data_IF_032232729450
#
_entry.id   IF_032232729450
#
_cell.length_a   1.000
_cell.length_b   1.000
_cell.length_c   1.000
_cell.angle_alpha   90.00
_cell.angle_beta   90.00
_cell.angle_gamma   90.00
#
_symmetry.space_group_name_H-M   'P 1'
#
loop_
_entity.id
_entity.type
_entity.pdbx_description
1 polymer ?
#
# COMPACT_ATOMS: atom_id res chain seq x y z
N UNK A 1 -9.89 3.29 -21.93
CA UNK A 1 -10.45 2.02 -22.19
C UNK A 1 -11.87 2.23 -21.38
N UNK A 2 -13.30 1.74 -22.01
CA UNK A 2 -14.42 2.24 -21.96
C UNK A 2 -14.73 1.04 -20.97
N UNK A 3 -16.01 1.18 -20.02
CA UNK A 3 -16.24 0.94 -19.27
C UNK A 3 -18.03 0.18 -19.99
N UNK A 4 -18.24 -1.03 -20.03
CA UNK A 4 -19.61 -1.28 -20.53
C UNK A 4 -20.57 -1.73 -19.12
N UNK A 5 -22.06 -1.36 -19.39
CA UNK A 5 -22.37 -0.82 -18.72
C UNK A 5 -23.86 -2.31 -18.78
N UNK A 6 -24.14 -3.39 -18.19
CA UNK A 6 -25.30 -4.47 -17.86
C UNK A 6 -26.47 -3.68 -17.83
N UNK A 7 -27.76 -4.15 -18.35
CA UNK A 7 -28.82 -3.89 -17.93
C UNK A 7 -29.53 -3.94 -17.00
N UNK A 8 -28.95 -5.07 -16.38
CA UNK A 8 -29.04 -5.76 -15.03
C UNK A 8 -28.23 -4.75 -13.54
N UNK A 9 -28.29 -3.74 -14.20
CA UNK A 9 -27.68 -2.34 -13.10
C UNK A 9 -26.01 -2.16 -12.58
N UNK A 10 -25.49 -2.82 -12.89
CA UNK A 10 -23.68 -2.85 -12.64
C UNK A 10 -22.63 -3.22 -13.03
N UNK A 11 -21.85 -1.79 -13.92
CA UNK A 11 -20.37 -1.77 -14.16
C UNK A 11 -19.95 -0.65 -13.45
N UNK A 12 -18.68 -1.12 -13.00
CA UNK A 12 -17.44 -0.09 -12.27
C UNK A 12 -16.18 -0.47 -12.93
N UNK A 13 -15.37 0.76 -13.07
CA UNK A 13 -14.05 0.18 -13.25
C UNK A 13 -13.20 1.58 -13.28
N UNK A 14 -12.10 1.71 -12.87
CA UNK A 14 -10.62 1.88 -13.58
C UNK A 14 -9.43 1.62 -12.78
N UNK A 15 -8.92 0.71 -13.90
CA UNK A 15 -7.52 0.10 -13.69
C UNK A 15 -6.62 0.97 -14.66
N UNK A 16 -5.47 1.30 -14.10
CA UNK A 16 -4.77 2.01 -14.60
C UNK A 16 -3.39 1.31 -14.60
N UNK A 17 -2.56 0.91 -15.33
CA UNK A 17 -1.41 0.56 -15.76
C UNK A 17 -0.46 1.29 -16.58
N UNK A 18 0.78 1.76 -16.19
CA UNK A 18 1.62 3.34 -16.44
C UNK A 18 3.00 2.81 -16.45
N UNK A 19 3.80 2.94 -17.45
CA UNK A 19 5.39 2.91 -17.28
C UNK A 19 5.34 3.17 -16.05
N UNK A 20 5.79 4.75 -16.23
CA UNK A 20 6.13 5.76 -15.23
C UNK A 20 5.06 5.94 -13.94
N UNK A 21 3.85 6.38 -14.22
CA UNK A 21 3.12 7.29 -12.97
C UNK A 21 1.69 6.35 -13.21
N UNK A 22 0.59 5.70 -12.33
CA UNK A 22 -0.65 5.51 -12.84
C UNK A 22 -1.33 5.77 -11.63
N UNK A 23 -2.91 6.71 -11.79
CA UNK A 23 -3.49 6.97 -10.89
C UNK A 23 -5.08 6.21 -11.32
N UNK A 24 -5.45 6.07 -10.39
CA UNK A 24 -6.97 5.11 -10.89
C UNK A 24 -7.29 4.50 -9.20
N UNK A 25 -8.66 3.54 -9.29
CA UNK A 25 -9.46 3.00 -8.51
C UNK A 25 -8.11 1.52 -7.77
N UNK A 26 -7.80 0.98 -8.93
CA UNK A 26 -7.09 0.26 -9.10
C UNK A 26 -5.37 0.59 -10.14
N UNK A 27 -4.41 1.31 -9.37
CA UNK A 27 -3.25 1.35 -10.51
C UNK A 27 -1.72 0.70 -9.80
N UNK A 28 -1.17 0.88 -11.27
CA UNK A 28 -0.09 -0.17 -11.25
C UNK A 28 1.55 0.68 -11.93
N UNK A 29 2.14 0.79 -10.99
CA UNK A 29 3.39 1.41 -12.27
C UNK A 29 4.65 1.08 -12.04
N UNK A 30 5.65 1.49 -12.48
CA UNK A 30 7.07 1.09 -12.02
C UNK A 30 7.21 2.08 -11.36
N UNK A 31 7.05 3.84 -11.20
CA UNK A 31 7.41 4.54 -10.04
C UNK A 31 6.18 4.39 -8.96
N UNK A 32 4.98 5.24 -9.64
CA UNK A 32 4.46 5.78 -8.44
C UNK A 32 2.80 5.47 -8.96
N UNK A 33 2.46 4.63 -7.72
CA UNK A 33 0.79 4.21 -8.31
C UNK A 33 0.03 5.06 -6.76
N UNK A 34 -1.12 5.74 -7.30
CA UNK A 34 -2.18 5.95 -6.62
C UNK A 34 -3.64 5.79 -6.97
N UNK A 35 -4.02 4.93 -6.14
CA UNK A 35 -5.20 4.39 -5.89
C UNK A 35 -5.94 3.88 -4.76
N UNK A 36 -7.11 3.37 -4.75
CA UNK A 36 -7.84 2.23 -3.52
C UNK A 36 -7.16 1.15 -3.47
N UNK A 37 -6.79 0.23 -4.65
CA UNK A 37 -5.53 -0.54 -4.58
C UNK A 37 -4.23 0.17 -5.47
N UNK A 38 -2.99 -0.15 -4.86
CA UNK A 38 -2.23 0.81 -5.47
C UNK A 38 -0.98 -0.44 -5.48
N UNK A 39 0.04 -0.57 -6.43
CA UNK A 39 1.00 -1.32 -6.58
C UNK A 39 2.08 -0.55 -7.43
N UNK A 40 3.33 -0.46 -7.04
CA UNK A 40 4.44 -0.05 -7.57
C UNK A 40 6.09 -0.40 -6.74
N UNK A 41 7.12 0.16 -7.39
CA UNK A 41 8.04 -0.63 -7.45
C UNK A 41 9.14 0.60 -6.42
N UNK A 42 8.66 1.72 -6.35
CA UNK A 42 8.92 3.00 -5.49
C UNK A 42 8.04 3.31 -4.29
N UNK A 43 6.90 4.22 -5.03
CA UNK A 43 5.99 4.40 -4.48
C UNK A 43 4.39 4.20 -4.16
N UNK A 44 3.66 3.55 -3.56
CA UNK A 44 2.35 3.46 -3.29
C UNK A 44 1.54 3.73 -2.36
N UNK A 45 0.42 4.76 -2.84
CA UNK A 45 -0.62 5.44 -2.06
C UNK A 45 -2.40 5.16 -1.89
N UNK A 46 -2.96 4.85 -0.90
CA UNK A 46 -3.96 4.12 -1.27
C UNK A 46 -4.59 3.59 0.12
N UNK A 47 -6.21 2.67 -0.41
CA UNK A 47 -6.50 1.80 1.02
C UNK A 47 -5.78 0.24 1.35
N UNK A 48 -5.66 0.17 -0.13
CA UNK A 48 -4.27 -1.33 -0.04
C UNK A 48 -2.92 -1.42 -0.37
N UNK A 49 -1.71 -1.01 -0.30
CA UNK A 49 -0.88 -0.94 -1.03
C UNK A 49 0.57 -1.71 -1.13
N UNK A 50 0.98 -1.46 -2.10
CA UNK A 50 2.05 -2.80 -2.08
C UNK A 50 3.17 -2.19 -2.90
N UNK A 51 4.08 -1.58 -2.41
CA UNK A 51 5.20 -0.40 -2.81
C UNK A 51 6.49 -1.01 -2.20
N UNK A 52 7.09 -1.14 -3.44
CA UNK A 52 8.71 -1.61 -3.28
C UNK A 52 9.55 -0.70 -1.81
N UNK A 53 9.74 0.44 -2.55
CA UNK A 53 10.25 1.49 -1.33
C UNK A 53 9.19 1.62 -0.19
N UNK A 54 8.14 2.95 -0.78
CA UNK A 54 7.45 3.35 0.08
C UNK A 54 5.87 2.74 -0.24
N UNK A 55 5.60 2.69 1.08
CA UNK A 55 3.89 2.11 0.99
C UNK A 55 3.13 2.69 1.94
N UNK A 56 2.18 3.37 1.34
CA UNK A 56 1.38 4.18 2.46
C UNK A 56 -0.39 3.51 2.27
N UNK A 57 -0.88 3.51 3.47
CA UNK A 57 -2.35 2.93 3.26
C UNK A 57 -3.00 2.41 4.80
N UNK A 58 -4.17 1.95 4.69
CA UNK A 58 -5.05 1.57 5.79
C UNK A 58 -4.43 -0.30 5.79
N UNK A 59 -3.96 -0.71 4.91
CA UNK A 59 -3.00 -2.00 4.44
C UNK A 59 -1.83 -1.47 4.08
N UNK A 60 -0.82 -1.45 4.10
CA UNK A 60 0.33 -1.32 3.61
C UNK A 60 1.78 -2.01 3.38
N UNK A 61 2.32 -2.41 2.68
CA UNK A 61 2.84 -3.58 2.25
C UNK A 61 4.40 -2.86 1.61
N UNK A 62 5.15 -2.02 2.39
CA UNK A 62 6.63 -1.60 1.86
C UNK A 62 7.88 -2.88 1.71
N UNK A 63 8.37 -2.27 0.86
CA UNK A 63 9.72 -3.36 0.71
C UNK A 63 10.67 -2.46 1.86
N UNK A 64 10.73 -1.30 2.33
CA UNK A 64 11.75 -0.29 2.83
C UNK A 64 11.12 0.26 4.16
N UNK A 65 9.98 1.05 3.63
CA UNK A 65 9.39 1.93 4.43
C UNK A 65 7.52 1.28 4.45
N UNK A 66 6.88 1.42 5.24
CA UNK A 66 4.98 1.20 5.10
C UNK A 66 4.52 1.66 6.27
N UNK A 67 3.38 2.43 5.94
CA UNK A 67 2.76 3.27 6.81
C UNK A 67 1.24 3.09 6.87
N UNK A 68 0.44 2.54 7.97
CA UNK A 68 -1.11 2.30 7.71
C UNK A 68 -1.34 1.81 8.89
N UNK A 69 -2.71 1.44 8.97
CA UNK A 69 -2.84 0.76 10.18
C UNK A 69 -2.91 -0.59 10.84
N UNK A 70 -2.51 -1.34 9.60
CA UNK A 70 -2.06 -2.67 9.81
C UNK A 70 -0.77 -2.28 8.50
N UNK A 71 0.66 -2.44 9.12
CA UNK A 71 1.47 -2.02 8.06
C UNK A 71 2.70 -3.55 8.27
N UNK A 72 3.25 -3.58 7.33
CA UNK A 72 4.31 -4.54 6.80
C UNK A 72 5.27 -3.82 6.28
N UNK A 73 6.81 -3.21 6.67
CA UNK A 73 7.48 -2.97 6.25
C UNK A 73 8.72 -3.65 6.59
N UNK A 74 9.80 -4.23 4.99
CA UNK A 74 11.23 -4.86 5.24
C UNK A 74 11.86 -4.08 6.40
N UNK A 75 12.27 -2.91 6.12
CA UNK A 75 12.62 -1.74 7.37
C UNK A 75 12.27 -0.81 8.52
N UNK A 76 11.15 -0.35 7.74
CA UNK A 76 10.25 0.56 8.96
C UNK A 76 9.23 0.30 9.03
N UNK A 77 7.99 -0.15 9.83
CA UNK A 77 6.86 -0.32 9.68
C UNK A 77 6.31 0.74 10.95
N UNK A 78 4.83 1.56 10.65
CA UNK A 78 4.48 2.39 11.41
C UNK A 78 3.08 1.63 11.08
N UNK A 79 2.07 1.26 12.04
CA UNK A 79 0.55 1.14 12.09
C UNK A 79 0.37 1.27 13.61
N UNK A 80 -1.12 0.58 13.75
CA UNK A 80 -1.75 0.04 15.07
C UNK A 80 -1.28 -1.37 15.14
N UNK A 81 -1.39 -2.14 14.01
CA UNK A 81 -0.35 -3.46 13.94
C UNK A 81 0.80 -2.78 12.98
N UNK A 82 2.44 -3.13 13.53
CA UNK A 82 3.67 -3.14 12.63
C UNK A 82 4.32 -3.73 12.80
N UNK A 83 4.26 -4.78 11.30
CA UNK A 83 5.88 -5.59 11.33
C UNK A 83 6.74 -5.44 10.48
N UNK A 84 8.04 -4.80 11.20
CA UNK A 84 9.29 -4.29 10.93
C UNK A 84 10.42 -5.25 11.01
N UNK A 85 11.03 -5.03 9.84
CA UNK A 85 12.30 -5.71 9.79
C UNK A 85 13.20 -5.75 10.68
N UNK A 86 13.70 -4.40 10.47
CA UNK A 86 14.42 -3.34 11.32
C UNK A 86 13.87 -2.69 12.72
N UNK A 87 12.68 -1.73 12.24
CA UNK A 87 11.80 -0.92 13.18
C UNK A 87 10.19 -1.11 12.61
N UNK A 88 9.48 -1.13 14.17
CA UNK A 88 8.49 -1.41 14.29
C UNK A 88 7.80 -0.68 15.18
N UNK A 89 6.92 0.21 14.60
CA UNK A 89 6.50 1.34 16.05
C UNK A 89 4.71 1.29 15.71
N UNK A 90 3.85 0.56 16.87
CA UNK A 90 3.01 0.34 17.05
C UNK A 90 1.94 0.00 18.76
N UNK A 91 0.83 -0.01 18.39
CA UNK A 91 -0.17 -0.57 19.62
C UNK A 91 0.39 -1.89 19.64
N UNK A 92 0.52 -2.79 18.61
CA UNK A 92 0.84 -3.80 18.31
C UNK A 92 2.42 -4.22 17.21
N UNK A 93 3.58 -3.97 18.08
CA UNK A 93 4.50 -4.01 17.06
C UNK A 93 5.19 -5.33 17.37
N UNK A 94 6.10 -5.95 16.06
CA UNK A 94 6.56 -6.89 15.91
C UNK A 94 8.10 -6.74 14.79
N UNK A 95 9.28 -7.11 15.30
CA UNK A 95 10.46 -6.85 14.59
C UNK A 95 11.86 -7.33 15.01
N UNK A 96 12.48 -7.25 13.89
CA UNK A 96 13.92 -8.32 13.88
C UNK A 96 14.69 -7.24 15.06
N UNK A 97 14.36 -6.34 15.05
CA UNK A 97 15.50 -5.18 15.81
C UNK A 97 14.46 -4.41 16.62
N UNK A 98 14.51 -2.58 16.53
CA UNK A 98 13.76 -1.87 17.73
C UNK A 98 12.00 -1.95 17.60
N UNK A 99 12.00 -2.53 18.33
CA UNK A 99 10.51 -2.73 18.64
C UNK A 99 9.88 -1.38 19.29
N UNK A 100 8.90 -0.57 19.32
CA UNK A 100 8.20 0.33 20.34
C UNK A 100 6.63 0.05 20.33
N UNK A 101 6.59 -0.69 21.15
CA UNK A 101 4.65 -1.41 21.66
C UNK A 101 4.49 -0.28 22.44
N UNK A 102 2.91 -0.31 22.75
CA UNK A 102 2.26 1.05 23.32
C UNK A 102 1.37 0.75 23.92
N UNK A 103 1.36 -0.76 24.41
CA UNK A 103 0.71 -1.48 25.18
C UNK A 103 1.18 -2.49 26.47
#
# INVERSE_FOLDING_TARGET
MSSEIRKDGYAVGMVVIHRANAIGIAAAATFNAFGAAALSLISSLGLVTVGGVNSIGIVALGGVNSIGLVSVGGVNSVGIVAIGGLNATGLVAIGGGTVTSML
#
